data_IF_817957524387
#
_entry.id   IF_817957524387
#
_cell.length_a   1.000
_cell.length_b   1.000
_cell.length_c   1.000
_cell.angle_alpha   90.00
_cell.angle_beta   90.00
_cell.angle_gamma   90.00
#
_symmetry.space_group_name_H-M   'P 1'
#
loop_
_entity.id
_entity.type
_entity.pdbx_description
1 polymer ?
#
# COMPACT_ATOMS: atom_id res chain seq x y z
N UNK A 1 -17.28 -15.31 28.34
CA UNK A 1 -17.46 -14.01 29.01
C UNK A 1 -16.62 -13.18 29.49
N UNK A 2 -15.34 -13.85 30.01
CA UNK A 2 -13.74 -13.34 30.16
C UNK A 2 -13.20 -13.23 28.86
N UNK A 3 -13.12 -14.12 28.44
CA UNK A 3 -12.41 -14.30 26.79
C UNK A 3 -12.84 -13.56 25.78
N UNK A 4 -14.28 -12.68 25.53
CA UNK A 4 -14.81 -11.51 24.69
C UNK A 4 -14.13 -10.23 25.17
N UNK A 5 -14.51 -9.92 26.21
CA UNK A 5 -13.85 -8.73 26.87
C UNK A 5 -12.01 -8.18 26.75
N UNK A 6 -11.69 -9.50 26.97
CA UNK A 6 -10.43 -9.10 26.34
C UNK A 6 -9.94 -9.31 24.68
N UNK A 7 -10.60 -9.87 24.08
CA UNK A 7 -10.44 -9.72 22.41
C UNK A 7 -10.88 -8.27 21.59
N UNK A 8 -12.08 -7.72 22.52
CA UNK A 8 -12.78 -6.54 21.90
C UNK A 8 -11.45 -5.11 22.58
N UNK A 9 -11.14 -5.58 23.99
CA UNK A 9 -9.81 -4.48 24.46
C UNK A 9 -8.57 -4.39 23.39
N UNK A 10 -8.32 -6.00 22.86
CA UNK A 10 -6.99 -6.25 21.91
C UNK A 10 -7.58 -4.91 20.65
N UNK A 11 -8.24 -5.47 20.37
CA UNK A 11 -8.70 -4.87 18.97
C UNK A 11 -9.14 -3.18 19.04
N UNK A 12 -9.27 -2.66 20.34
CA UNK A 12 -9.35 -1.32 20.25
C UNK A 12 -8.25 -0.87 20.54
N UNK A 13 -7.23 -1.16 21.02
CA UNK A 13 -5.65 -0.94 21.26
C UNK A 13 -5.23 -1.08 19.82
N UNK A 14 -5.17 -2.02 18.74
CA UNK A 14 -4.67 -2.24 17.59
C UNK A 14 -4.98 -1.05 16.85
N UNK A 15 -6.26 -0.46 16.95
CA UNK A 15 -6.91 0.56 16.33
C UNK A 15 -6.57 1.84 16.49
N UNK A 16 -6.38 2.02 17.76
CA UNK A 16 -5.31 3.74 18.10
C UNK A 16 -4.42 3.46 18.36
N UNK A 17 -3.07 2.52 17.81
CA UNK A 17 -1.84 2.36 18.18
C UNK A 17 -1.91 2.94 16.23
N UNK A 18 -3.23 2.01 15.73
CA UNK A 18 -2.53 2.18 14.13
C UNK A 18 -2.99 3.79 13.70
N UNK A 19 -4.46 4.00 14.48
CA UNK A 19 -4.70 5.36 14.22
C UNK A 19 -3.70 6.80 14.58
N UNK A 20 -2.95 6.44 15.54
CA UNK A 20 -1.84 7.62 16.40
C UNK A 20 -0.95 7.53 15.03
N UNK A 21 -0.46 6.15 14.63
CA UNK A 21 0.60 6.46 13.48
C UNK A 21 0.20 7.09 11.70
N UNK A 22 -1.01 7.65 11.83
CA UNK A 22 -1.29 8.25 10.59
C UNK A 22 -0.98 9.31 10.40
N UNK A 23 -1.35 9.99 9.13
CA UNK A 23 -1.23 10.96 8.84
C UNK A 23 -2.49 12.22 9.02
N UNK A 24 -2.24 13.60 9.04
CA UNK A 24 -3.48 14.35 8.91
C UNK A 24 -4.38 14.19 8.10
N UNK A 25 -4.43 13.80 7.38
CA UNK A 25 -5.53 13.40 5.64
C UNK A 25 -6.10 12.15 5.71
N UNK A 26 -5.21 11.08 6.73
CA UNK A 26 -6.38 9.88 7.40
C UNK A 26 -7.01 10.49 8.42
N UNK A 27 -6.53 10.73 9.19
CA UNK A 27 -7.07 11.41 10.82
C UNK A 27 -8.38 12.54 10.23
N UNK A 28 -8.56 13.39 9.11
CA UNK A 28 -9.61 14.13 8.66
C UNK A 28 -10.76 13.21 8.25
N UNK A 29 -10.59 12.47 7.77
CA UNK A 29 -10.90 10.85 6.90
C UNK A 29 -11.65 10.65 8.51
N UNK A 30 -11.30 9.94 8.85
CA UNK A 30 -11.30 8.89 11.02
C UNK A 30 -12.45 10.18 10.87
N UNK A 31 -12.09 11.97 11.14
CA UNK A 31 -12.60 12.84 12.09
C UNK A 31 -14.40 12.76 11.56
N UNK A 32 -14.19 12.61 9.43
CA UNK A 32 -15.38 12.31 9.27
C UNK A 32 -16.15 11.43 9.21
N UNK A 33 -16.15 10.22 9.50
CA UNK A 33 -16.35 9.04 9.63
C UNK A 33 -17.34 9.20 11.25
N UNK A 34 -16.62 9.92 11.92
CA UNK A 34 -16.86 10.04 13.77
C UNK A 34 -18.36 11.04 13.35
N UNK A 35 -17.91 12.19 12.81
CA UNK A 35 -18.68 13.33 12.81
C UNK A 35 -20.24 12.87 11.88
N UNK A 36 -20.37 11.63 10.88
CA UNK A 36 -21.87 11.04 10.21
C UNK A 36 -22.49 10.33 11.42
N UNK A 37 -21.52 10.01 12.58
CA UNK A 37 -22.72 9.02 13.54
C UNK A 37 -23.22 10.75 14.67
N UNK A 38 -24.24 10.71 14.66
CA UNK A 38 -24.71 11.93 15.66
C UNK A 38 -24.62 11.57 16.83
N UNK A 39 -24.25 10.20 17.55
CA UNK A 39 -24.70 9.66 18.73
C UNK A 39 -23.22 9.93 19.36
N UNK A 40 -21.89 10.44 18.75
CA UNK A 40 -20.61 10.37 19.06
C UNK A 40 -20.62 11.90 19.42
N UNK A 41 -19.94 11.86 20.78
CA UNK A 41 -20.21 12.96 21.09
C UNK A 41 -18.29 13.54 21.39
N UNK A 42 -17.97 14.30 20.48
CA UNK A 42 -16.48 14.94 20.06
C UNK A 42 -16.06 15.97 21.21
N UNK A 43 -14.90 15.66 21.93
CA UNK A 43 -14.62 16.68 22.62
C UNK A 43 -13.66 17.21 21.61
N UNK A 44 -13.57 18.53 21.33
CA UNK A 44 -12.66 19.24 20.72
C UNK A 44 -12.12 20.76 21.45
N UNK A 45 -10.73 20.43 21.50
CA UNK A 45 -10.13 22.01 22.17
C UNK A 45 -9.14 22.67 20.87
N UNK A 46 -8.74 23.99 21.34
CA UNK A 46 -7.28 24.09 19.87
C UNK A 46 -6.22 23.40 19.75
N UNK A 47 -6.08 22.18 20.39
CA UNK A 47 -5.02 21.47 20.19
C UNK A 47 -5.63 20.12 19.21
N UNK A 48 -6.90 19.82 19.21
CA UNK A 48 -7.32 18.93 18.05
C UNK A 48 -8.73 18.19 18.77
N UNK A 49 -9.05 17.06 18.40
CA UNK A 49 -10.47 16.47 19.19
C UNK A 49 -9.93 15.27 19.73
N UNK A 50 -9.97 14.80 21.39
CA UNK A 50 -10.09 14.06 21.64
C UNK A 50 -10.94 13.09 21.92
N UNK A 51 -10.59 11.26 21.22
CA UNK A 51 -11.81 10.68 21.26
C UNK A 51 -11.39 8.87 22.50
N UNK A 52 -12.58 8.91 23.05
CA UNK A 52 -12.39 7.75 23.92
C UNK A 52 -13.25 6.41 22.97
N UNK A 53 -12.11 5.76 22.55
CA UNK A 53 -12.72 4.29 21.22
C UNK A 53 -13.76 3.60 22.55
N UNK A 54 -13.26 3.01 23.73
CA UNK A 54 -13.98 2.57 24.41
C UNK A 54 -15.76 2.87 24.57
N UNK A 55 -15.87 4.05 24.33
CA UNK A 55 -17.20 4.61 24.45
C UNK A 55 -17.82 4.88 22.89
N UNK A 56 -16.96 4.50 21.84
CA UNK A 56 -17.30 4.51 20.55
C UNK A 56 -19.19 3.38 20.37
N UNK A 57 -20.19 3.30 19.55
CA UNK A 57 -20.63 2.60 19.53
C UNK A 57 -20.15 1.35 18.68
N UNK A 58 -20.87 0.05 18.61
CA UNK A 58 -19.96 -0.89 17.54
C UNK A 58 -20.12 -0.21 16.34
N UNK A 59 -20.93 -0.10 15.69
CA UNK A 59 -21.38 0.88 14.44
C UNK A 59 -20.54 1.27 13.54
N UNK A 60 -19.82 2.24 14.78
CA UNK A 60 -18.73 2.86 14.39
C UNK A 60 -17.72 2.45 14.30
N UNK A 61 -16.98 1.53 15.50
CA UNK A 61 -15.93 0.81 15.01
C UNK A 61 -15.77 -0.28 14.45
N UNK A 62 -17.08 -0.27 13.97
CA UNK A 62 -16.92 -1.18 12.64
C UNK A 62 -16.90 -0.68 11.14
N UNK A 63 -16.90 0.50 11.42
CA UNK A 63 -17.23 1.70 10.15
C UNK A 63 -15.70 2.27 10.03
N UNK A 64 -14.79 2.41 11.48
CA UNK A 64 -13.57 2.91 11.26
C UNK A 64 -12.94 1.62 10.87
N UNK A 65 -12.51 0.09 11.29
CA UNK A 65 -11.94 -1.13 11.16
C UNK A 65 -12.21 -1.05 9.15
N UNK A 66 -13.63 -0.70 8.38
CA UNK A 66 -13.60 -1.34 7.42
C UNK A 66 -13.12 -0.08 6.45
N UNK A 67 -12.66 1.49 7.17
CA UNK A 67 -11.47 2.22 6.64
C UNK A 67 -10.12 1.63 6.91
N UNK A 68 -9.37 1.21 7.90
CA UNK A 68 -8.65 0.81 8.05
C UNK A 68 -8.17 0.27 7.22
N UNK A 69 -8.73 -1.36 7.35
CA UNK A 69 -8.62 -2.44 6.24
C UNK A 69 -8.29 -1.72 4.95
N UNK A 70 -9.52 -1.01 4.39
CA UNK A 70 -9.32 0.03 3.05
C UNK A 70 -7.84 0.48 3.00
N UNK A 71 -7.48 1.36 3.67
CA UNK A 71 -6.02 1.66 3.64
C UNK A 71 -4.96 0.96 3.76
N UNK A 72 -5.14 -0.35 4.69
CA UNK A 72 -4.10 -1.60 4.07
C UNK A 72 -4.18 -1.87 3.01
N UNK A 73 -5.05 -2.21 2.56
CA UNK A 73 -5.36 -2.50 0.62
C UNK A 73 -4.95 -2.06 -0.15
N UNK A 74 -5.50 -0.27 0.17
CA UNK A 74 -4.39 0.91 -0.58
C UNK A 74 -3.05 0.57 -0.66
N UNK A 75 -2.10 0.48 0.58
CA UNK A 75 -1.18 0.61 0.31
C UNK A 75 -0.09 -0.27 -0.15
N UNK A 76 -0.99 -1.26 0.31
CA UNK A 76 -0.39 -2.82 -0.76
C UNK A 76 -0.54 -2.92 -2.25
N UNK A 77 -1.53 -2.20 -2.87
CA UNK A 77 -1.64 -1.97 -4.13
C UNK A 77 -0.65 -1.12 -4.75
N UNK A 78 -0.78 -0.49 -3.71
CA UNK A 78 0.40 1.04 -4.15
C UNK A 78 1.68 0.08 -4.25
N UNK A 79 2.18 -0.57 -3.09
CA UNK A 79 3.46 -1.23 -3.14
C UNK A 79 4.10 -2.12 -4.65
N UNK A 80 2.74 -3.18 -4.43
CA UNK A 80 2.96 -3.91 -6.07
C UNK A 80 3.15 -3.23 -7.34
N UNK A 81 2.29 -2.06 -7.33
CA UNK A 81 2.50 -1.37 -8.37
C UNK A 81 3.79 -0.51 -8.26
N UNK A 82 4.11 -0.42 -7.51
CA UNK A 82 6.02 0.26 -7.22
C UNK A 82 7.27 -0.37 -7.82
N UNK A 83 6.88 -2.24 -7.15
CA UNK A 83 7.16 -2.95 -7.54
C UNK A 83 7.53 -3.62 -9.07
N UNK A 84 5.92 -3.13 -10.06
CA UNK A 84 6.04 -3.62 -11.38
C UNK A 84 6.88 -2.54 -12.00
N UNK A 85 6.45 -1.61 -11.94
CA UNK A 85 6.98 -0.69 -12.35
C UNK A 85 8.76 -0.71 -12.32
N UNK A 86 9.61 -0.60 -11.76
CA UNK A 86 10.78 -0.90 -11.40
C UNK A 86 11.07 -2.48 -12.14
N UNK A 87 10.24 -3.67 -11.98
CA UNK A 87 10.53 -4.80 -12.86
C UNK A 87 10.74 -4.34 -14.49
N UNK A 88 9.78 -3.22 -14.49
CA UNK A 88 9.15 -3.08 -16.21
C UNK A 88 11.11 -2.13 -16.67
N UNK A 89 10.97 -1.05 -15.76
CA UNK A 89 12.61 -0.69 -16.24
C UNK A 89 13.38 -1.20 -16.43
N UNK A 90 13.68 -2.07 -15.11
CA UNK A 90 14.88 -3.09 -15.39
C UNK A 90 14.79 -4.27 -15.84
N UNK A 91 13.85 -4.27 -17.17
CA UNK A 91 13.87 -5.32 -18.07
C UNK A 91 13.90 -4.45 -19.32
N UNK A 92 13.55 -3.25 -19.40
CA UNK A 92 14.00 -2.58 -20.50
C UNK A 92 15.43 -2.33 -20.62
N UNK A 93 16.28 -1.67 -19.20
CA UNK A 93 17.33 -1.77 -19.32
C UNK A 93 18.52 -2.89 -19.61
N UNK A 94 18.04 -3.74 -19.32
CA UNK A 94 18.75 -4.46 -19.74
C UNK A 94 19.01 -5.64 -21.13
N UNK A 95 17.16 -5.07 -21.94
CA UNK A 95 16.99 -5.71 -22.88
C UNK A 95 18.43 -4.63 -23.94
N UNK A 96 17.97 -3.35 -23.50
CA UNK A 96 18.98 -2.13 -24.01
C UNK A 96 20.37 -2.44 -23.94
N UNK A 97 20.94 -2.93 -22.68
CA UNK A 97 22.07 -2.94 -22.68
C UNK A 97 22.83 -4.66 -23.12
N UNK A 98 22.16 -5.67 -23.29
CA UNK A 98 21.93 -6.64 -24.38
C UNK A 98 22.63 -6.67 -25.78
N UNK A 99 21.21 -5.43 -26.05
CA UNK A 99 21.32 -5.20 -27.80
C UNK A 99 22.93 -4.34 -28.00
N UNK A 100 23.43 -3.74 -26.99
CA UNK A 100 24.84 -3.00 -27.16
C UNK A 100 25.71 -4.08 -27.21
N UNK A 101 25.78 -4.84 -26.19
CA UNK A 101 27.27 -5.78 -26.06
C UNK A 101 26.74 -6.71 -27.31
N UNK A 102 25.81 -6.90 -27.59
CA UNK A 102 25.80 -7.70 -29.14
C UNK A 102 26.17 -7.04 -30.50
N UNK A 103 26.03 -5.54 -30.45
CA UNK A 103 26.60 -4.67 -31.39
C UNK A 103 28.46 -4.41 -31.16
N UNK A 104 28.36 -4.78 -30.17
CA UNK A 104 29.89 -4.24 -30.08
C UNK A 104 30.32 -5.52 -30.30
N UNK A 105 30.18 -6.22 -29.68
CA UNK A 105 30.54 -8.07 -30.17
C UNK A 105 31.12 -8.40 -31.48
N UNK A 106 29.95 -7.46 -32.26
CA UNK A 106 29.82 -7.72 -33.99
C UNK A 106 30.64 -6.82 -34.48
N UNK A 107 30.34 -5.90 -34.10
CA UNK A 107 31.97 -5.15 -34.17
C UNK A 107 33.48 -5.18 -34.36
N UNK A 108 33.41 -6.32 -33.10
CA UNK A 108 34.70 -6.72 -32.90
C UNK A 108 35.17 -8.25 -33.16
N UNK A 109 34.14 -8.75 -33.90
CA UNK A 109 33.97 -9.72 -35.06
C UNK A 109 34.44 -10.92 -34.15
N UNK A 110 33.72 -10.82 -32.54
CA UNK A 110 33.70 -12.04 -32.08
C UNK A 110 32.28 -12.45 -32.12
N UNK A 111 31.13 -11.98 -32.79
CA UNK A 111 30.43 -13.19 -33.06
C UNK A 111 29.87 -12.57 -34.17
N UNK A 112 28.90 -13.86 -34.84
CA UNK A 112 28.62 -14.21 -36.41
C UNK A 112 27.97 -12.74 -36.49
N UNK A 113 27.10 -12.79 -37.75
CA UNK A 113 25.75 -12.03 -38.03
C UNK A 113 25.26 -12.50 -38.05
N UNK A 114 23.74 -12.28 -36.71
CA UNK A 114 22.60 -12.59 -36.92
C UNK A 114 21.87 -13.08 -38.56
N UNK A 115 22.53 -12.81 -39.43
CA UNK A 115 21.51 -13.16 -40.87
C UNK A 115 22.24 -14.33 -41.58
N UNK A 116 23.80 -14.48 -40.90
CA UNK A 116 24.18 -15.91 -40.97
C UNK A 116 23.23 -17.37 -40.38
N UNK A 117 22.38 -17.04 -39.86
CA UNK A 117 21.34 -18.26 -39.18
C UNK A 117 20.38 -18.67 -39.97
N UNK A 118 19.94 -17.84 -41.49
CA UNK A 118 19.02 -18.29 -42.30
C UNK A 118 19.72 -18.96 -43.20
N UNK A 119 20.48 -19.42 -43.48
CA UNK A 119 21.30 -20.63 -44.30
C UNK A 119 21.72 -21.94 -44.05
N UNK A 120 20.58 -22.71 -43.16
CA UNK A 120 20.59 -24.29 -42.78
C UNK A 120 19.42 -24.89 -42.33
N UNK A 121 17.77 -24.71 -43.38
CA UNK A 121 16.93 -25.24 -43.58
C UNK A 121 16.29 -25.27 -45.51
N UNK A 122 17.56 -26.08 -45.65
CA UNK A 122 16.74 -27.30 -46.66
C UNK A 122 18.31 -28.43 -46.76
#
# INVERSE_FOLDING_TARGET
MSEDITAKEQTLEYMKNRIEKMGKTQHIEILNILKKNTTVKLNENRNGVYINLSYLPNDVIEELQKYLDYLKDQETNLEQLEIQKEEFKTTIECGIRSGAEDIHAYSEGRRRSPEEYGIAAV
#
